data_IF_693903527935
#
_entry.id   IF_693903527935
#
_cell.length_a   1.000
_cell.length_b   1.000
_cell.length_c   1.000
_cell.angle_alpha   90.00
_cell.angle_beta   90.00
_cell.angle_gamma   90.00
#
_symmetry.space_group_name_H-M   'P 1'
#
loop_
_entity.id
_entity.type
_entity.pdbx_description
1 polymer ?
#
# COMPACT_ATOMS: atom_id res chain seq x y z
N UNK A 1 5.72 23.69 -12.60
CA UNK A 1 6.66 22.14 -11.98
C UNK A 1 5.41 21.50 -11.10
N UNK A 2 5.60 20.63 -11.69
CA UNK A 2 4.72 19.14 -10.51
C UNK A 2 5.49 18.76 -9.60
N UNK A 3 5.20 18.80 -8.61
CA UNK A 3 6.13 18.34 -7.60
C UNK A 3 5.16 16.78 -6.75
N UNK A 4 5.66 15.78 -7.06
CA UNK A 4 4.84 14.53 -6.78
C UNK A 4 4.90 14.84 -4.66
N UNK A 5 3.66 14.68 -4.09
CA UNK A 5 3.68 14.45 -2.94
C UNK A 5 3.16 13.36 -1.97
N UNK A 6 3.41 13.12 -0.36
CA UNK A 6 2.87 11.73 0.32
C UNK A 6 1.62 12.18 -0.35
N UNK A 7 0.67 12.81 -0.77
CA UNK A 7 -0.78 12.64 -0.80
C UNK A 7 -1.33 11.82 -2.38
N UNK A 8 -0.58 12.41 -3.25
CA UNK A 8 0.06 11.59 -4.36
C UNK A 8 -0.13 10.22 -4.31
N UNK A 9 1.16 9.87 -3.59
CA UNK A 9 1.12 8.75 -3.40
C UNK A 9 0.62 7.97 -2.62
N UNK A 10 -0.25 8.29 -1.46
CA UNK A 10 -0.86 7.63 -0.89
C UNK A 10 -2.38 7.24 -2.04
N UNK A 11 -3.13 8.13 -2.78
CA UNK A 11 -3.91 8.14 -3.86
C UNK A 11 -3.65 7.20 -4.81
N UNK A 12 -2.51 7.22 -5.10
CA UNK A 12 -2.24 6.05 -5.97
C UNK A 12 -2.34 4.79 -5.54
N UNK A 13 -1.69 4.53 -4.13
CA UNK A 13 -1.56 3.56 -3.41
C UNK A 13 -2.90 2.46 -3.17
N UNK A 14 -4.01 3.51 -2.81
CA UNK A 14 -5.47 3.34 -3.04
C UNK A 14 -6.02 2.68 -3.93
N UNK A 15 -5.26 2.42 -5.51
CA UNK A 15 -6.01 2.02 -5.96
C UNK A 15 -5.22 0.60 -6.30
N UNK A 16 -4.30 0.59 -5.81
CA UNK A 16 -3.67 -1.37 -5.90
C UNK A 16 -4.78 -1.69 -4.68
N UNK A 17 -5.11 -3.28 -4.67
CA UNK A 17 -5.89 -3.74 -4.33
C UNK A 17 -4.99 -5.15 -3.32
N UNK A 18 -5.71 -5.58 -2.25
CA UNK A 18 -4.83 -7.07 -2.12
C UNK A 18 -5.11 -7.86 -2.88
N UNK A 19 -4.37 -9.04 -3.54
CA UNK A 19 -5.33 -10.15 -5.03
C UNK A 19 -5.66 -11.11 -4.06
N UNK A 20 -6.33 -11.19 -2.90
CA UNK A 20 -6.71 -12.04 -1.88
C UNK A 20 -8.29 -11.35 -1.47
N UNK A 21 -8.10 -9.73 -1.42
CA UNK A 21 -9.32 -9.24 -0.99
C UNK A 21 -9.88 -7.91 -2.01
N UNK A 22 -10.85 -7.41 -2.08
CA UNK A 22 -10.90 -6.23 -2.97
C UNK A 22 -10.72 -4.89 -2.29
N UNK A 23 -9.70 -4.84 -1.70
CA UNK A 23 -9.51 -3.89 -0.79
C UNK A 23 -8.16 -3.29 -0.74
N UNK A 24 -8.14 -2.37 -0.93
CA UNK A 24 -6.45 -1.60 -1.07
C UNK A 24 -5.66 -1.70 0.02
N UNK A 25 -4.16 -1.76 -0.39
CA UNK A 25 -3.68 -1.88 0.73
C UNK A 25 -3.43 -0.41 1.64
N UNK A 26 -4.10 0.88 1.58
CA UNK A 26 -4.62 1.52 2.09
C UNK A 26 -4.88 0.96 3.40
N UNK A 27 -6.02 0.50 3.00
CA UNK A 27 -7.43 0.41 3.71
C UNK A 27 -6.92 -1.06 4.44
N UNK A 28 -6.01 -1.28 3.77
CA UNK A 28 -5.61 -2.88 4.84
C UNK A 28 -4.86 -2.52 6.22
N UNK A 29 -4.22 -1.35 5.75
CA UNK A 29 -3.37 -0.66 7.16
C UNK A 29 -2.04 -1.49 6.82
N UNK A 30 -1.41 -1.48 5.17
CA UNK A 30 -0.58 -2.56 5.09
C UNK A 30 0.80 -1.45 4.95
N UNK A 31 0.22 -0.08 4.48
CA UNK A 31 1.10 0.61 4.47
C UNK A 31 1.63 1.62 5.55
N UNK A 32 3.06 1.81 6.01
CA UNK A 32 3.29 2.38 7.21
C UNK A 32 3.89 3.49 7.43
N UNK A 33 4.55 3.77 6.03
CA UNK A 33 4.74 5.06 5.63
C UNK A 33 5.45 5.28 3.94
N UNK A 34 5.29 6.43 3.67
CA UNK A 34 5.99 7.20 2.44
C UNK A 34 6.78 8.29 2.49
N UNK A 35 7.76 8.09 1.98
CA UNK A 35 8.55 8.72 1.85
C UNK A 35 8.56 9.83 0.26
N UNK A 36 8.56 10.91 0.91
CA UNK A 36 9.23 11.76 -0.94
C UNK A 36 10.25 12.51 -0.77
N UNK A 37 11.05 12.15 -1.65
CA UNK A 37 12.16 13.70 -1.83
C UNK A 37 12.69 13.50 -3.09
N UNK A 38 12.73 14.90 -3.88
CA UNK A 38 13.21 14.80 -5.18
C UNK A 38 12.68 13.77 -5.99
N UNK A 39 11.35 13.48 -5.53
CA UNK A 39 10.97 12.60 -7.12
C UNK A 39 10.91 10.90 -6.55
N UNK A 40 11.85 10.77 -5.36
CA UNK A 40 12.47 9.59 -5.18
C UNK A 40 11.44 9.33 -3.75
N UNK A 41 10.61 7.97 -4.32
CA UNK A 41 9.71 7.54 -3.49
C UNK A 41 10.05 6.13 -2.62
N UNK A 42 10.18 6.22 -1.24
CA UNK A 42 10.44 5.12 -0.77
C UNK A 42 8.95 4.43 0.57
N UNK A 43 8.25 2.98 -0.27
CA UNK A 43 7.22 3.12 0.76
C UNK A 43 7.33 1.87 1.38
N UNK A 44 7.12 2.31 2.88
CA UNK A 44 7.22 1.17 3.75
C UNK A 44 5.74 0.37 4.33
N UNK A 45 5.90 -0.57 4.20
CA UNK A 45 5.27 -1.54 4.35
C UNK A 45 5.50 -2.76 5.10
N UNK A 46 4.39 -3.61 5.29
CA UNK A 46 4.11 -4.55 5.83
C UNK A 46 3.41 -5.77 5.21
N UNK A 47 3.42 -7.09 5.26
CA UNK A 47 2.34 -8.04 5.02
C UNK A 47 1.42 -8.85 6.07
N UNK A 48 0.43 -9.41 5.87
CA UNK A 48 -0.47 -10.12 6.50
C UNK A 48 0.40 -11.35 7.00
N UNK A 49 1.08 -12.00 6.20
CA UNK A 49 2.20 -13.37 6.56
C UNK A 49 3.61 -13.16 5.81
N UNK A 50 4.24 -13.17 6.56
CA UNK A 50 5.55 -13.76 6.08
C UNK A 50 5.71 -14.72 4.80
N UNK A 51 6.36 -15.09 3.94
CA UNK A 51 6.47 -15.99 2.76
C UNK A 51 5.31 -16.03 1.89
N UNK A 52 4.74 -15.00 1.95
CA UNK A 52 3.48 -14.93 0.65
C UNK A 52 3.96 -14.73 -0.59
N UNK A 53 3.33 -15.88 -1.47
CA UNK A 53 4.10 -15.43 -2.98
C UNK A 53 3.06 -14.28 -3.68
N UNK A 54 1.99 -13.66 -3.02
CA UNK A 54 1.63 -12.17 -3.49
C UNK A 54 2.54 -11.29 -3.32
N UNK A 55 3.67 -11.45 -2.36
CA UNK A 55 4.15 -10.22 -2.21
C UNK A 55 5.30 -9.59 -3.10
N UNK A 56 5.65 -10.39 -4.48
CA UNK A 56 6.46 -9.56 -5.56
C UNK A 56 4.83 -9.31 -6.60
N UNK A 57 4.22 -10.14 -6.11
CA UNK A 57 2.98 -9.41 -7.41
C UNK A 57 2.53 -7.89 -6.92
N UNK A 58 2.55 -7.54 -5.28
CA UNK A 58 2.07 -6.52 -4.95
C UNK A 58 3.24 -5.41 -5.25
N UNK A 59 4.51 -5.70 -5.00
CA UNK A 59 5.39 -4.48 -5.34
C UNK A 59 5.17 -4.37 -6.43
N UNK A 60 5.37 -5.33 -7.54
CA UNK A 60 5.03 -4.69 -8.91
C UNK A 60 3.65 -4.25 -9.56
N UNK A 61 2.61 -4.13 -8.83
CA UNK A 61 1.22 -3.52 -8.80
C UNK A 61 1.72 -1.85 -8.53
N UNK A 62 2.16 -1.68 -7.15
CA UNK A 62 2.52 -0.52 -6.89
C UNK A 62 2.98 0.37 -7.35
N UNK A 63 4.64 -0.65 -8.12
CA UNK A 63 5.48 0.02 -9.29
C UNK A 63 4.99 0.68 -10.02
N UNK A 64 4.04 -0.31 -10.69
CA UNK A 64 3.19 0.09 -11.91
C UNK A 64 2.20 1.11 -11.65
N UNK A 65 1.53 1.44 -10.89
CA UNK A 65 0.40 2.28 -10.28
C UNK A 65 1.39 3.98 -9.83
N UNK A 66 2.70 3.82 -9.56
CA UNK A 66 3.60 4.77 -8.91
C UNK A 66 4.13 5.13 -10.16
N UNK A 67 4.66 4.51 -11.01
CA UNK A 67 5.19 4.96 -12.02
C UNK A 67 4.56 5.36 -13.30
N UNK A 68 3.35 5.97 -12.76
CA UNK A 68 2.25 6.67 -13.85
C UNK A 68 2.58 7.91 -13.68
N UNK A 69 2.59 8.27 -12.54
CA UNK A 69 2.77 9.52 -11.79
C UNK A 69 3.80 9.99 -12.20
N UNK A 70 3.45 11.80 -12.45
CA UNK A 70 4.65 12.67 -13.50
C UNK A 70 5.08 12.69 -11.92
N UNK A 71 6.64 13.09 -12.05
CA UNK A 71 7.71 13.46 -10.98
C UNK A 71 8.12 12.53 -10.13
N UNK A 72 7.66 11.23 -10.48
CA UNK A 72 8.50 9.99 -9.79
C UNK A 72 9.78 9.67 -10.40
N UNK A 73 10.91 9.87 -9.66
CA UNK A 73 11.92 9.18 -10.39
C UNK A 73 12.41 7.62 -9.68
N UNK A 74 12.43 7.78 -8.72
CA UNK A 74 12.85 6.09 -8.55
C UNK A 74 11.69 5.81 -7.22
N UNK A 75 11.65 4.27 -7.20
CA UNK A 75 10.31 3.50 -6.55
C UNK A 75 11.26 2.62 -5.38
N UNK A 76 11.40 2.93 -4.25
CA UNK A 76 11.96 1.77 -3.12
C UNK A 76 10.67 1.13 -2.67
N UNK A 77 10.46 -0.12 -2.16
CA UNK A 77 9.51 -0.58 -1.61
C UNK A 77 10.18 -1.32 -0.39
N UNK A 78 9.94 -0.70 0.77
CA UNK A 78 10.96 -1.41 2.25
C UNK A 78 9.93 -2.52 2.79
N UNK A 79 9.91 -3.71 3.37
CA UNK A 79 8.98 -4.69 3.94
C UNK A 79 9.90 -4.93 5.41
N UNK A 80 8.83 -4.17 5.85
CA UNK A 80 9.25 -4.02 7.54
C UNK A 80 8.00 -5.21 8.01
N UNK A 81 8.60 -5.79 8.82
CA UNK A 81 7.71 -6.90 10.02
C UNK A 81 7.50 -6.74 11.28
N UNK A 82 8.47 -5.56 11.70
CA UNK A 82 7.85 -5.09 13.12
C UNK A 82 7.44 -3.26 12.73
N UNK A 83 6.37 -3.21 13.74
CA UNK A 83 5.20 -3.98 14.49
C UNK A 83 4.90 -4.73 13.12
N UNK A 84 4.19 -6.17 13.38
CA UNK A 84 3.04 -7.25 13.17
C UNK A 84 2.15 -6.35 12.67
N UNK A 85 1.72 -6.61 11.35
CA UNK A 85 0.17 -6.47 10.87
C UNK A 85 -0.47 -6.71 11.72
N UNK A 86 -1.72 -6.33 12.17
CA UNK A 86 -2.66 -6.56 12.88
C UNK A 86 -4.29 -5.99 12.16
N UNK A 87 -5.72 -6.68 12.50
CA UNK A 87 -6.50 -6.66 12.03
C UNK A 87 -7.22 -5.11 12.72
N UNK A 88 -6.65 -4.37 13.98
CA UNK A 88 -6.97 -3.15 14.77
C UNK A 88 -5.81 -1.84 13.78
N UNK A 89 -4.86 -2.33 12.43
CA UNK A 89 -4.99 -1.18 11.73
C UNK A 89 -5.75 -1.33 10.27
N UNK A 90 -6.95 -1.60 10.20
CA UNK A 90 -8.06 -1.35 9.01
C UNK A 90 -8.17 -0.13 9.10
N UNK A 91 -8.61 0.73 8.35
CA UNK A 91 -9.01 1.90 8.35
C UNK A 91 -10.41 1.61 8.37
N UNK A 92 -11.49 2.97 8.56
CA UNK A 92 -12.98 2.36 8.84
C UNK A 92 -13.90 1.80 7.94
N UNK A 93 -13.01 1.96 6.50
CA UNK A 93 -13.55 2.13 5.08
C UNK A 93 -13.18 0.68 4.80
N UNK A 94 -11.85 -0.07 5.35
CA UNK A 94 -11.93 -1.28 5.34
C UNK A 94 -12.41 -2.37 6.38
N UNK A 95 -12.29 -2.17 7.18
CA UNK A 95 -13.57 -2.72 7.85
C UNK A 95 -14.77 -2.88 7.64
N UNK A 96 -15.25 -1.60 6.99
CA UNK A 96 -16.93 -1.71 6.26
C UNK A 96 -16.60 -2.53 4.66
N UNK A 97 -15.37 -2.47 4.35
CA UNK A 97 -15.82 -3.41 3.07
C UNK A 97 -15.45 -5.08 3.40
N UNK A 98 -15.01 -5.15 4.47
CA UNK A 98 -14.78 -6.62 5.04
C UNK A 98 -16.15 -6.66 5.32
N UNK A 99 -16.90 -6.63 6.25
CA UNK A 99 -18.14 -7.08 6.66
C UNK A 99 -18.90 -6.85 5.18
N UNK A 100 -18.96 -6.19 4.74
CA UNK A 100 -19.80 -6.50 3.26
C UNK A 100 -19.96 -7.41 2.50
N UNK A 101 -18.54 -7.66 2.92
CA UNK A 101 -17.99 -9.45 1.84
C UNK A 101 -18.41 -10.65 2.94
N UNK A 102 -19.13 -9.80 4.08
CA UNK A 102 -19.29 -11.32 4.95
C UNK A 102 -17.96 -11.48 5.81
N UNK A 103 -16.88 -11.25 5.80
CA UNK A 103 -15.71 -11.35 6.71
C UNK A 103 -15.44 -11.06 7.71
N UNK A 104 -15.43 -11.58 8.83
CA UNK A 104 -15.40 -11.56 10.26
C UNK A 104 -14.04 -10.55 10.80
N UNK A 105 -14.10 -9.27 11.34
CA UNK A 105 -13.12 -8.53 11.71
C UNK A 105 -13.02 -8.14 13.14
#
# INVERSE_FOLDING_TARGET
MAFITKENIFAALKKVNDPELPISLVDMGMIYGVEVEDGNVNVIMTFTASGCPAVDMIKGDIIDELEKLKGVKSIDIEVVWSPPWTKERLTDDGIYALKALGIAV
#
